data_IF_774885422097
#
_entry.id   IF_774885422097
#
_cell.length_a   1.000
_cell.length_b   1.000
_cell.length_c   1.000
_cell.angle_alpha   90.00
_cell.angle_beta   90.00
_cell.angle_gamma   90.00
#
_symmetry.space_group_name_H-M   'P 1'
#
loop_
_entity.id
_entity.type
_entity.pdbx_description
1 polymer ?
#
# COMPACT_ATOMS: atom_id res chain seq x y z
N UNK A 1 -24.60 -22.93 -67.26
CA UNK A 1 -23.01 -23.10 -66.86
C UNK A 1 -23.04 -23.93 -65.72
N UNK A 2 -21.79 -24.72 -66.14
CA UNK A 2 -21.54 -26.22 -65.32
C UNK A 2 -19.98 -25.59 -64.60
N UNK A 3 -19.74 -26.24 -63.03
CA UNK A 3 -18.62 -26.78 -62.46
C UNK A 3 -18.27 -25.41 -61.71
N UNK A 4 -17.84 -25.58 -60.14
CA UNK A 4 -17.37 -26.80 -59.47
C UNK A 4 -17.33 -26.61 -58.57
N UNK A 5 -17.15 -27.67 -57.38
CA UNK A 5 -16.82 -27.51 -56.28
C UNK A 5 -15.08 -27.55 -55.98
N UNK A 6 -14.57 -26.78 -54.54
CA UNK A 6 -13.14 -27.54 -53.82
C UNK A 6 -13.25 -26.78 -52.53
N UNK A 7 -13.22 -28.06 -51.66
CA UNK A 7 -12.98 -27.87 -50.25
C UNK A 7 -11.54 -27.79 -50.17
N UNK A 8 -11.24 -26.72 -49.05
CA UNK A 8 -9.79 -26.73 -48.99
C UNK A 8 -9.74 -27.17 -47.43
N UNK A 9 -9.51 -28.11 -46.56
CA UNK A 9 -9.21 -28.63 -45.09
C UNK A 9 -7.35 -28.04 -45.02
N UNK A 10 -7.42 -27.05 -44.40
CA UNK A 10 -6.29 -26.37 -44.31
C UNK A 10 -6.01 -27.01 -42.52
N UNK A 11 -5.41 -27.90 -42.66
CA UNK A 11 -4.91 -27.96 -41.02
C UNK A 11 -4.13 -27.65 -40.63
N UNK A 12 -4.65 -26.24 -39.41
CA UNK A 12 -3.13 -25.77 -39.07
C UNK A 12 -3.54 -26.17 -37.55
N UNK A 13 -2.35 -26.41 -37.49
CA UNK A 13 -1.85 -26.87 -35.47
C UNK A 13 -2.41 -25.79 -34.72
N UNK A 14 -2.95 -26.62 -33.91
CA UNK A 14 -3.14 -25.57 -32.79
C UNK A 14 -2.13 -24.73 -32.17
N UNK A 15 -1.91 -23.13 -32.34
CA UNK A 15 -1.27 -22.05 -32.08
C UNK A 15 -1.55 -22.68 -30.73
N UNK A 16 -0.91 -22.73 -29.31
CA UNK A 16 -1.12 -22.46 -27.80
C UNK A 16 -1.25 -21.01 -27.74
N UNK A 17 -2.51 -21.13 -26.98
CA UNK A 17 -3.45 -20.22 -26.40
C UNK A 17 -2.61 -19.52 -25.74
N UNK A 18 -2.21 -18.11 -26.43
CA UNK A 18 -1.55 -16.88 -25.00
C UNK A 18 -2.39 -16.91 -23.85
N UNK A 19 -1.86 -17.63 -22.77
CA UNK A 19 -2.82 -17.55 -21.75
C UNK A 19 -2.43 -16.26 -21.54
N UNK A 20 -3.97 -15.53 -21.50
CA UNK A 20 -3.76 -14.07 -20.31
C UNK A 20 -2.31 -14.04 -19.75
N UNK A 21 -1.66 -13.02 -19.70
CA UNK A 21 -0.88 -12.21 -18.52
C UNK A 21 -1.59 -11.98 -18.08
N UNK A 22 -1.76 -13.05 -17.07
CA UNK A 22 -2.66 -12.17 -15.49
C UNK A 22 -1.24 -11.12 -15.24
N UNK A 23 -2.16 -10.10 -15.04
CA UNK A 23 -1.50 -8.85 -15.06
C UNK A 23 -1.35 -9.08 -13.47
N UNK A 24 0.32 -8.80 -13.11
CA UNK A 24 1.06 -9.26 -11.75
C UNK A 24 -0.07 -8.58 -10.70
N UNK A 25 -0.76 -9.67 -9.72
CA UNK A 25 -1.46 -9.37 -8.75
C UNK A 25 -0.95 -7.85 -7.92
N UNK A 26 -1.93 -7.17 -7.31
CA UNK A 26 -1.50 -6.06 -6.56
C UNK A 26 -0.66 -6.17 -5.70
N UNK A 27 -0.25 -7.44 -4.98
CA UNK A 27 0.57 -7.70 -4.32
C UNK A 27 1.71 -7.83 -4.55
N UNK A 28 1.89 -8.46 -5.96
CA UNK A 28 3.36 -8.89 -6.25
C UNK A 28 3.70 -7.01 -7.21
N UNK A 29 2.85 -6.25 -7.57
CA UNK A 29 3.22 -4.87 -8.13
C UNK A 29 3.80 -4.31 -6.66
N UNK A 30 3.29 -4.47 -5.48
CA UNK A 30 3.83 -3.85 -4.41
C UNK A 30 4.57 -4.46 -3.59
N UNK A 31 5.07 -5.42 -4.11
CA UNK A 31 6.71 -6.58 -3.94
C UNK A 31 7.88 -5.43 -4.33
N UNK A 32 7.43 -4.90 -5.55
CA UNK A 32 8.36 -3.83 -6.54
C UNK A 32 8.89 -2.54 -5.82
N UNK A 33 7.84 -2.28 -4.77
CA UNK A 33 7.89 -0.89 -3.91
C UNK A 33 9.10 -1.21 -2.93
N UNK A 34 10.04 -0.11 -2.82
CA UNK A 34 10.60 -0.10 -1.75
C UNK A 34 10.05 1.06 -0.74
N UNK A 35 9.85 0.57 0.35
CA UNK A 35 9.97 1.54 1.83
C UNK A 35 9.99 2.98 1.83
N UNK A 36 11.33 2.32 2.06
CA UNK A 36 12.10 3.47 2.47
C UNK A 36 12.42 4.79 1.46
N UNK A 37 12.60 4.01 0.10
CA UNK A 37 12.61 5.07 -1.03
C UNK A 37 11.17 6.02 -0.93
N UNK A 38 10.27 4.92 -0.94
CA UNK A 38 8.78 5.62 -1.15
C UNK A 38 8.71 6.80 0.04
N UNK A 39 8.59 6.53 1.11
CA UNK A 39 9.04 7.34 2.62
C UNK A 39 9.82 8.53 2.20
N UNK A 40 10.94 8.43 1.92
CA UNK A 40 11.70 9.44 1.81
C UNK A 40 11.32 10.50 0.80
N UNK A 41 10.11 10.01 -0.45
CA UNK A 41 9.76 10.67 -1.60
C UNK A 41 8.92 11.72 -1.31
N UNK A 42 7.83 10.83 0.28
CA UNK A 42 7.10 11.41 0.72
C UNK A 42 6.96 12.91 1.46
N UNK A 43 8.02 12.13 2.69
CA UNK A 43 8.93 13.26 2.89
C UNK A 43 9.47 14.25 3.07
N UNK A 44 9.88 14.74 1.55
CA UNK A 44 11.19 15.30 1.17
C UNK A 44 10.81 16.70 1.25
N UNK A 45 11.96 17.29 1.65
CA UNK A 45 12.12 19.08 2.07
C UNK A 45 11.19 19.26 3.50
N UNK A 46 10.48 18.09 3.80
CA UNK A 46 10.05 18.05 5.32
C UNK A 46 10.86 18.18 6.69
N UNK A 47 12.26 18.34 6.48
CA UNK A 47 13.13 18.42 7.66
C UNK A 47 12.93 17.20 8.40
N UNK A 48 12.57 15.62 8.33
CA UNK A 48 13.06 14.28 8.46
C UNK A 48 14.10 14.02 8.08
N UNK A 49 14.75 13.41 9.23
CA UNK A 49 16.26 12.53 8.70
C UNK A 49 15.81 11.19 7.64
N UNK A 50 16.26 10.77 6.95
CA UNK A 50 16.22 9.74 5.90
C UNK A 50 15.60 8.39 6.91
N UNK A 51 14.35 7.80 6.10
CA UNK A 51 13.72 6.54 6.65
C UNK A 51 14.83 5.50 6.82
N UNK A 52 14.29 4.65 7.93
CA UNK A 52 15.58 3.71 8.29
C UNK A 52 14.54 2.68 8.30
N UNK A 53 15.08 1.16 7.75
CA UNK A 53 14.43 0.10 7.89
C UNK A 53 14.35 -1.00 9.55
N UNK A 54 13.35 -0.35 9.84
CA UNK A 54 13.08 -1.54 11.29
C UNK A 54 13.52 -2.57 11.48
N UNK A 55 12.52 -3.42 10.49
CA UNK A 55 12.39 -4.86 10.54
C UNK A 55 13.06 -5.63 9.08
N UNK A 56 12.80 -6.87 9.16
CA UNK A 56 12.92 -7.28 7.96
C UNK A 56 12.19 -7.26 6.99
N UNK A 57 10.72 -6.91 7.40
CA UNK A 57 9.60 -6.55 6.14
C UNK A 57 9.90 -5.00 5.50
N UNK A 58 9.29 -4.78 4.69
CA UNK A 58 9.38 -3.31 4.04
C UNK A 58 8.55 -2.44 4.61
N UNK A 59 9.20 -2.47 5.54
CA UNK A 59 8.73 -0.97 6.05
C UNK A 59 9.87 -0.14 6.91
N UNK A 60 9.80 0.90 6.89
CA UNK A 60 10.42 2.26 7.20
C UNK A 60 10.00 3.41 7.89
N UNK A 61 10.92 3.84 8.65
CA UNK A 61 10.42 4.92 9.51
C UNK A 61 11.61 6.46 9.78
N UNK A 62 10.92 7.11 9.58
CA UNK A 62 11.49 8.42 9.68
C UNK A 62 11.65 9.58 10.45
N UNK A 63 12.87 9.99 11.54
CA UNK A 63 12.29 9.98 12.48
C UNK A 63 12.77 12.39 12.32
N UNK A 64 11.98 12.73 13.34
CA UNK A 64 12.22 14.50 13.08
C UNK A 64 12.28 15.16 14.84
N UNK A 65 13.41 15.45 15.45
CA UNK A 65 13.68 15.91 16.22
C UNK A 65 12.70 16.91 17.11
N UNK A 66 12.01 16.76 17.99
CA UNK A 66 11.31 17.31 18.80
C UNK A 66 9.72 17.18 18.01
N UNK A 67 9.59 16.40 16.93
CA UNK A 67 8.65 16.10 16.32
C UNK A 67 7.74 14.60 16.88
N UNK A 68 9.14 13.50 16.24
CA UNK A 68 8.53 11.65 16.38
C UNK A 68 8.69 11.57 14.86
N UNK A 69 7.89 10.55 14.76
CA UNK A 69 8.37 9.17 13.87
C UNK A 69 7.01 9.60 13.00
N UNK A 70 7.38 9.11 11.44
CA UNK A 70 6.77 9.07 10.39
C UNK A 70 6.78 7.45 9.25
N UNK A 71 6.20 7.06 9.14
CA UNK A 71 6.61 5.47 8.84
C UNK A 71 5.66 4.53 7.88
N UNK A 72 5.91 4.08 7.29
CA UNK A 72 5.34 3.17 6.10
C UNK A 72 6.00 1.43 6.02
N UNK A 73 4.56 0.76 6.21
CA UNK A 73 4.75 -0.69 5.50
C UNK A 73 3.74 -0.93 4.63
N UNK A 74 4.76 -1.38 3.39
CA UNK A 74 4.06 -2.48 2.24
C UNK A 74 4.07 -3.96 2.63
N UNK A 75 2.99 -4.44 2.87
CA UNK A 75 2.66 -5.92 2.77
C UNK A 75 1.92 -6.20 1.91
N UNK A 76 2.83 -7.25 1.05
CA UNK A 76 2.15 -8.07 0.10
C UNK A 76 1.25 -9.23 0.14
N UNK A 77 1.17 -9.80 1.39
CA UNK A 77 0.64 -11.04 1.98
C UNK A 77 -0.32 -10.81 2.88
N UNK A 78 -0.49 -9.61 3.66
CA UNK A 78 -1.73 -9.69 4.23
C UNK A 78 -2.62 -8.42 4.34
N UNK A 79 -4.05 -8.86 4.51
CA UNK A 79 -4.69 -8.01 3.96
C UNK A 79 -5.47 -6.66 5.22
N UNK A 80 -6.43 -6.09 4.77
CA UNK A 80 -7.04 -5.02 5.64
C UNK A 80 -7.55 -6.29 7.14
N UNK A 81 -8.04 -6.89 6.82
CA UNK A 81 -9.00 -7.94 7.66
C UNK A 81 -8.13 -8.20 8.85
N UNK A 82 -6.69 -8.70 8.35
CA UNK A 82 -5.40 -8.76 9.34
C UNK A 82 -5.10 -8.04 10.28
N UNK A 83 -4.64 -6.72 9.67
CA UNK A 83 -4.88 -5.34 10.57
C UNK A 83 -5.72 -4.95 11.71
N UNK A 84 -7.19 -5.45 11.14
CA UNK A 84 -8.31 -5.11 12.12
C UNK A 84 -8.17 -5.44 13.07
N UNK A 85 -7.75 -7.24 12.83
CA UNK A 85 -7.38 -7.98 14.20
C UNK A 85 -6.28 -7.50 15.02
N UNK A 86 -5.03 -6.99 14.60
CA UNK A 86 -4.05 -5.94 15.02
C UNK A 86 -4.21 -4.70 15.87
N UNK A 87 -5.29 -4.02 14.75
CA UNK A 87 -5.79 -2.70 15.62
C UNK A 87 -6.79 -2.78 16.28
N UNK A 88 -6.98 -3.50 17.32
CA UNK A 88 -8.61 -3.67 18.41
C UNK A 88 -9.29 -2.04 18.29
N UNK A 89 -10.85 -2.08 18.02
CA UNK A 89 -10.96 -0.60 18.08
C UNK A 89 -10.99 -0.12 16.59
N UNK A 90 -9.89 -0.18 15.62
CA UNK A 90 -10.12 0.08 14.44
C UNK A 90 -11.57 0.90 13.99
N UNK A 91 -11.34 2.10 12.91
CA UNK A 91 -12.58 2.29 12.65
C UNK A 91 -12.13 2.31 10.85
N UNK A 92 -13.66 2.18 9.81
CA UNK A 92 -13.40 2.23 8.37
C UNK A 92 -13.05 3.75 8.15
N UNK A 93 -12.06 3.74 7.26
CA UNK A 93 -12.33 5.31 6.52
C UNK A 93 -12.02 4.88 4.45
N UNK A 94 -12.21 6.20 4.24
CA UNK A 94 -11.97 5.93 2.74
C UNK A 94 -10.77 7.19 2.56
N UNK A 95 -9.68 6.49 1.76
CA UNK A 95 -8.52 7.80 0.97
C UNK A 95 -8.31 8.03 0.11
N UNK A 96 -9.20 8.98 -0.63
CA UNK A 96 -9.03 8.93 -2.39
C UNK A 96 -9.70 8.26 -2.87
N UNK A 97 -11.02 7.68 -2.57
CA UNK A 97 -11.55 6.91 -3.22
C UNK A 97 -11.20 5.17 -2.80
N UNK A 98 -9.65 4.91 -1.72
CA UNK A 98 -9.42 3.69 -1.49
C UNK A 98 -10.23 3.53 -0.13
N UNK A 99 -10.57 2.35 0.38
CA UNK A 99 -10.41 1.59 1.36
C UNK A 99 -9.78 1.29 2.50
N UNK A 100 -9.78 1.83 3.49
CA UNK A 100 -8.79 1.82 5.00
C UNK A 100 -8.96 1.87 5.80
N UNK A 101 -8.84 1.35 7.30
CA UNK A 101 -9.03 1.24 8.30
C UNK A 101 -8.09 1.86 9.60
N UNK A 102 -8.73 2.89 10.67
CA UNK A 102 -7.00 3.89 11.44
C UNK A 102 -7.74 3.20 12.63
N UNK A 103 -6.37 3.60 13.17
CA UNK A 103 -5.99 2.88 15.08
C UNK A 103 -5.53 3.44 15.49
N UNK A 104 -4.87 3.54 17.00
CA UNK A 104 -4.10 3.93 17.93
C UNK A 104 -3.68 3.22 19.05
N UNK A 105 -3.16 2.12 18.42
CA UNK A 105 -2.44 1.04 18.72
C UNK A 105 -1.65 1.54 20.69
N UNK A 106 -1.14 2.45 20.69
CA UNK A 106 -0.27 2.61 21.42
C UNK A 106 -0.90 4.04 22.00
N UNK A 107 -2.22 4.92 22.03
CA UNK A 107 -2.85 5.42 22.50
C UNK A 107 -2.59 6.99 21.93
N UNK A 108 -2.85 8.20 22.38
CA UNK A 108 -3.07 9.33 21.63
C UNK A 108 -1.68 9.90 21.30
N UNK A 109 -0.35 9.37 21.10
CA UNK A 109 0.51 9.66 20.62
C UNK A 109 0.61 8.72 19.70
N UNK A 110 -0.11 8.25 19.11
CA UNK A 110 0.10 7.09 18.09
C UNK A 110 -0.77 6.87 16.72
N UNK A 111 -0.40 6.72 15.69
CA UNK A 111 -1.85 6.61 14.95
C UNK A 111 -1.32 5.41 13.36
N UNK A 112 -1.62 4.38 13.30
CA UNK A 112 -1.62 3.69 11.97
C UNK A 112 -3.15 4.27 11.29
N UNK A 113 -3.09 4.56 9.74
CA UNK A 113 -4.19 3.88 8.74
C UNK A 113 -3.61 2.90 7.75
N UNK A 114 -4.37 1.95 7.78
CA UNK A 114 -4.18 0.64 6.67
C UNK A 114 -5.07 0.99 5.69
N UNK A 115 -4.37 1.03 4.43
CA UNK A 115 -4.86 0.80 2.88
C UNK A 115 -5.01 -0.27 2.28
N UNK A 116 -6.11 -0.55 1.39
CA UNK A 116 -6.32 -1.76 1.06
C UNK A 116 -5.81 -1.88 -0.55
N UNK A 117 -4.57 -2.66 -0.75
CA UNK A 117 -4.14 -3.28 -1.77
C UNK A 117 -4.31 -3.81 -2.69
N UNK A 118 -5.00 -4.95 -1.86
CA UNK A 118 -6.02 -5.89 -2.69
C UNK A 118 -6.26 -7.05 -2.14
N UNK A 119 -6.99 -8.10 -1.75
CA UNK A 119 -7.26 -8.57 -0.72
C UNK A 119 -6.68 -9.49 0.10
N UNK A 120 -5.43 -9.85 0.07
CA UNK A 120 -4.08 -9.90 0.85
C UNK A 120 -2.69 -9.03 0.90
N UNK A 121 -3.53 -7.90 0.68
CA UNK A 121 -2.25 -6.50 0.20
C UNK A 121 -2.75 -5.59 1.01
N UNK A 122 -1.75 -4.81 1.84
CA UNK A 122 -2.08 -3.54 2.74
C UNK A 122 -0.95 -2.68 2.76
N UNK A 123 -0.76 -1.28 2.49
CA UNK A 123 -0.31 -0.59 3.01
C UNK A 123 -0.87 0.17 3.74
N UNK A 124 0.42 0.35 5.21
CA UNK A 124 0.45 0.72 6.56
C UNK A 124 1.08 2.11 6.62
N UNK A 125 0.39 2.93 6.95
CA UNK A 125 1.06 4.42 7.46
C UNK A 125 0.94 4.14 8.98
N UNK A 126 2.47 5.06 9.46
CA UNK A 126 2.33 5.06 11.21
C UNK A 126 2.86 6.24 11.87
N UNK A 127 2.16 6.53 12.09
CA UNK A 127 2.62 7.85 12.93
C UNK A 127 2.66 7.83 14.28
N UNK A 128 3.72 8.87 14.71
CA UNK A 128 4.13 8.57 16.15
C UNK A 128 4.78 10.15 16.92
N UNK A 129 4.05 10.96 17.48
CA UNK A 129 4.42 12.13 17.75
C UNK A 129 4.68 12.07 19.34
N UNK A 130 5.64 12.71 19.54
CA UNK A 130 6.48 12.60 21.09
C UNK A 130 5.95 14.19 22.19
N UNK A 131 5.81 15.32 20.85
CA UNK A 131 5.64 16.31 21.46
C UNK A 131 4.27 16.48 21.54
N UNK A 132 4.16 17.13 23.16
CA UNK A 132 3.37 16.78 23.56
C UNK A 132 1.34 17.85 23.21
N UNK A 133 1.72 19.10 22.44
CA UNK A 133 1.05 20.29 22.11
C UNK A 133 0.61 19.58 20.65
N UNK A 134 1.25 18.62 20.08
CA UNK A 134 0.79 17.98 18.94
C UNK A 134 0.16 16.81 19.05
N UNK A 135 0.55 15.86 19.96
CA UNK A 135 -0.15 14.52 20.34
C UNK A 135 -1.57 14.41 19.44
N UNK A 136 -2.42 15.01 20.06
CA UNK A 136 -4.18 15.41 19.43
C UNK A 136 -3.74 15.40 17.59
N UNK A 137 -3.01 16.01 17.24
CA UNK A 137 -2.71 15.91 15.93
C UNK A 137 -2.23 14.67 15.19
N UNK A 138 -2.10 13.44 15.63
CA UNK A 138 -1.05 12.14 15.27
C UNK A 138 -2.05 11.54 14.56
N UNK A 139 -3.19 11.70 14.10
CA UNK A 139 -4.18 10.51 13.41
C UNK A 139 -4.56 11.47 12.34
N UNK A 140 -4.42 13.30 12.20
CA UNK A 140 -4.58 13.99 11.37
C UNK A 140 -3.19 13.63 10.59
N UNK A 141 -1.91 13.91 11.15
CA UNK A 141 -0.32 13.39 10.20
C UNK A 141 -0.36 12.14 9.79
N UNK A 142 -0.59 11.16 10.20
CA UNK A 142 -1.55 9.46 9.60
C UNK A 142 -2.23 9.84 8.02
N UNK A 143 -3.66 10.29 8.25
CA UNK A 143 -4.79 10.24 7.52
C UNK A 143 -3.60 11.31 6.09
N UNK A 144 -3.03 12.24 6.48
CA UNK A 144 -2.38 13.23 5.21
C UNK A 144 -1.23 12.42 4.60
N UNK A 145 -0.78 11.72 5.53
CA UNK A 145 0.65 10.95 4.94
C UNK A 145 0.20 9.80 3.66
N UNK A 146 -1.10 9.17 4.08
CA UNK A 146 -1.89 7.94 3.95
C UNK A 146 -2.31 8.34 2.36
N UNK A 147 -3.17 10.05 2.61
CA UNK A 147 -3.46 10.38 1.35
C UNK A 147 -2.38 10.63 -0.23
N UNK A 148 -1.56 11.05 0.74
CA UNK A 148 -0.18 11.39 0.01
C UNK A 148 0.42 9.87 -0.55
N UNK A 149 0.23 8.82 0.34
CA UNK A 149 0.89 7.38 -0.10
C UNK A 149 -0.05 6.67 -1.14
N UNK A 150 -1.48 7.20 -0.97
CA UNK A 150 -2.01 6.44 -2.02
C UNK A 150 -1.97 6.32 -3.38
N UNK A 151 -1.87 7.71 -4.23
CA UNK A 151 -1.56 7.73 -5.63
C UNK A 151 -0.37 6.49 -6.04
N UNK A 152 0.76 6.45 -5.05
CA UNK A 152 1.68 5.62 -5.06
C UNK A 152 1.58 4.55 -5.21
N UNK A 153 0.39 3.71 -5.06
CA UNK A 153 0.11 2.35 -4.52
C UNK A 153 -0.48 1.76 -5.84
N UNK A 154 -0.21 0.71 -6.08
CA UNK A 154 -0.68 -0.17 -6.98
C UNK A 154 -2.71 -0.26 -6.95
N UNK A 155 -3.13 -0.47 -7.88
CA UNK A 155 -4.42 -0.72 -7.95
C UNK A 155 -4.86 -2.12 -7.87
N UNK A 156 -5.61 -2.57 -7.31
CA UNK A 156 -5.61 -4.22 -7.57
C UNK A 156 -7.49 -4.15 -8.50
#
# INVERSE_FOLDING_TARGET
>A
MTLAACTATVSGTPSPEQRPSEAPGAGDALKSLDACTVLNQLLADQGFNPGERKTVRNECVATKIEYGALGIALDPVQGLDDLAGQLAGSATLEVNGRKGIIGQPSGEGSCEVGLEVGEHARAVVIASISRSDLRAQVCTAAQELAAELEPLLPRG
#
